data_IF_645531927400
#
_entry.id   IF_645531927400
#
_cell.length_a   1.000
_cell.length_b   1.000
_cell.length_c   1.000
_cell.angle_alpha   90.00
_cell.angle_beta   90.00
_cell.angle_gamma   90.00
#
_symmetry.space_group_name_H-M   'P 1'
#
loop_
_entity.id
_entity.type
_entity.pdbx_description
1 polymer ?
#
# COMPACT_ATOMS: atom_id res chain seq x y z
N UNK A 1 26.00 -19.35 38.49
CA UNK A 1 25.29 -19.41 37.45
C UNK A 1 23.63 -19.22 37.91
N UNK A 2 23.32 -18.86 39.42
CA UNK A 2 21.92 -18.60 39.67
C UNK A 2 22.40 -16.90 39.74
N UNK A 3 23.29 -16.53 40.29
CA UNK A 3 22.85 -14.82 40.10
C UNK A 3 22.70 -14.25 39.68
N UNK A 4 23.28 -14.57 38.16
CA UNK A 4 22.78 -13.65 37.48
C UNK A 4 21.86 -13.38 36.97
N UNK A 5 21.16 -14.58 36.47
CA UNK A 5 19.66 -14.67 36.05
C UNK A 5 18.85 -13.96 37.43
N UNK A 6 18.71 -13.47 38.46
CA UNK A 6 18.05 -13.39 39.50
C UNK A 6 18.25 -11.73 39.03
N UNK A 7 19.42 -11.13 38.89
CA UNK A 7 20.32 -9.67 38.62
C UNK A 7 19.35 -9.55 37.19
N UNK A 8 19.44 -10.28 36.07
CA UNK A 8 18.45 -10.20 34.84
C UNK A 8 17.64 -9.32 35.27
N UNK A 9 16.46 -10.27 35.52
CA UNK A 9 15.11 -10.38 36.38
C UNK A 9 15.18 -8.96 37.25
N UNK A 10 15.74 -8.68 38.00
CA UNK A 10 15.54 -7.62 38.51
C UNK A 10 15.94 -6.06 37.37
N UNK A 11 17.25 -6.26 36.64
CA UNK A 11 17.02 -5.32 35.55
C UNK A 11 16.16 -4.94 34.68
N UNK A 12 15.20 -6.19 34.26
CA UNK A 12 14.09 -6.29 33.43
C UNK A 12 13.16 -5.82 34.49
N UNK A 13 12.77 -5.84 35.64
CA UNK A 13 11.46 -5.06 36.39
C UNK A 13 12.13 -3.82 36.64
N UNK A 14 12.74 -3.30 36.72
CA UNK A 14 13.37 -1.65 36.49
C UNK A 14 13.57 -1.09 35.71
N UNK A 15 13.76 -2.25 34.39
CA UNK A 15 13.13 -0.98 33.25
C UNK A 15 12.18 -0.65 32.65
N UNK A 16 11.05 -2.25 32.88
CA UNK A 16 9.28 -2.25 32.36
C UNK A 16 8.78 -0.93 33.64
N UNK A 17 9.14 -0.86 35.12
CA UNK A 17 8.95 0.29 35.37
C UNK A 17 9.07 1.24 35.33
N UNK A 18 10.06 1.80 34.73
CA UNK A 18 10.69 3.27 34.31
C UNK A 18 10.07 3.51 32.52
N UNK A 19 9.77 2.36 32.16
CA UNK A 19 9.18 2.47 30.62
C UNK A 19 7.50 2.69 30.95
N UNK A 20 7.35 2.05 31.94
CA UNK A 20 5.64 2.35 32.22
C UNK A 20 5.41 3.63 33.12
N UNK A 21 6.47 4.33 33.71
CA UNK A 21 6.60 5.47 34.47
C UNK A 21 6.38 6.81 33.15
N UNK A 22 7.34 6.63 32.19
CA UNK A 22 7.60 7.22 31.43
C UNK A 22 6.88 7.67 30.17
N UNK A 23 6.12 6.61 30.00
CA UNK A 23 4.66 6.37 29.08
C UNK A 23 3.20 7.15 29.78
N UNK A 24 3.15 7.18 31.40
CA UNK A 24 2.31 8.26 31.86
C UNK A 24 2.32 9.39 31.86
N UNK A 25 4.17 9.47 32.18
CA UNK A 25 4.40 10.98 31.95
C UNK A 25 4.12 11.57 30.85
N UNK A 26 4.72 10.64 29.37
CA UNK A 26 4.08 11.29 28.09
C UNK A 26 2.93 11.91 27.62
N UNK A 27 2.10 10.79 28.12
CA UNK A 27 0.58 10.64 28.21
C UNK A 27 0.00 11.89 28.91
N UNK A 28 0.52 12.02 29.85
CA UNK A 28 0.16 13.21 30.95
C UNK A 28 0.63 15.08 29.90
N UNK A 29 1.53 14.71 29.23
CA UNK A 29 2.03 15.81 28.95
C UNK A 29 1.02 16.41 27.42
N UNK A 30 0.79 14.82 26.77
CA UNK A 30 -0.10 15.14 25.92
C UNK A 30 -1.75 15.76 26.06
N UNK A 31 -1.73 15.44 27.43
CA UNK A 31 -3.05 16.44 27.78
C UNK A 31 -3.37 17.52 27.97
N UNK A 32 -1.68 18.26 28.39
CA UNK A 32 -1.69 19.74 28.50
C UNK A 32 -1.14 20.21 27.09
N UNK A 33 -0.73 19.64 26.01
CA UNK A 33 -0.90 20.28 25.00
C UNK A 33 -1.68 19.80 23.94
N UNK A 34 -2.61 20.49 24.15
CA UNK A 34 -4.07 20.36 23.19
C UNK A 34 -3.95 20.90 21.84
N UNK A 35 -3.05 20.86 21.19
CA UNK A 35 -2.97 21.39 19.54
C UNK A 35 -3.00 20.58 18.50
N UNK A 36 -2.96 19.39 18.86
CA UNK A 36 -2.98 18.45 17.51
C UNK A 36 -4.04 17.44 18.04
N UNK A 37 -5.36 17.23 17.60
CA UNK A 37 -6.11 16.65 17.70
C UNK A 37 -5.47 15.10 16.53
N UNK A 38 -5.33 13.93 17.81
CA UNK A 38 -4.73 13.01 16.74
C UNK A 38 -6.43 12.38 16.41
N UNK A 39 -6.39 12.71 15.00
CA UNK A 39 -7.35 11.85 14.35
C UNK A 39 -7.98 10.72 14.03
N UNK A 40 -8.89 10.32 14.45
CA UNK A 40 -9.93 9.18 15.14
C UNK A 40 -9.02 7.91 14.01
N UNK A 41 -8.36 6.81 14.38
CA UNK A 41 -8.15 5.63 13.67
C UNK A 41 -9.45 4.81 12.40
N UNK A 42 -10.64 5.65 12.84
CA UNK A 42 -11.42 5.35 11.76
C UNK A 42 -11.33 5.78 10.34
N UNK A 43 -10.46 7.40 10.25
CA UNK A 43 -9.77 7.54 9.05
C UNK A 43 -8.71 6.66 8.52
N UNK A 44 -8.07 5.99 8.95
CA UNK A 44 -6.77 4.71 8.57
C UNK A 44 -7.86 3.59 7.97
N UNK A 45 -8.77 3.29 8.43
CA UNK A 45 -10.21 2.29 7.59
C UNK A 45 -10.27 2.67 6.44
N UNK A 46 -9.16 2.78 5.34
CA UNK A 46 -9.33 2.81 3.91
C UNK A 46 -9.94 1.61 3.24
N UNK A 47 -10.92 1.45 2.38
CA UNK A 47 -11.56 0.29 1.82
C UNK A 47 -10.09 -0.58 1.47
N UNK A 48 -10.45 -2.16 1.76
CA UNK A 48 -9.02 -2.74 1.28
C UNK A 48 -8.72 -3.31 0.02
N UNK A 49 -8.76 -2.64 -0.92
CA UNK A 49 -8.27 -2.95 -2.47
C UNK A 49 -7.26 -4.34 -2.33
N UNK A 50 -8.12 -4.98 -2.86
CA UNK A 50 -7.65 -6.92 -3.11
C UNK A 50 -7.08 -7.02 -4.41
N UNK A 51 -5.64 -7.44 -4.48
CA UNK A 51 -5.13 -7.85 -5.91
C UNK A 51 -5.58 -9.41 -6.18
N UNK A 52 -6.27 -9.45 -7.05
CA UNK A 52 -7.17 -10.56 -7.56
C UNK A 52 -6.32 -11.44 -7.99
N UNK A 53 -5.63 -11.40 -8.83
CA UNK A 53 -4.94 -12.86 -9.65
C UNK A 53 -3.91 -12.06 -10.14
N UNK A 54 -2.97 -13.39 -10.80
CA UNK A 54 -1.74 -13.21 -11.49
C UNK A 54 -1.70 -14.15 -13.08
N UNK A 55 -1.76 -13.54 -14.33
CA UNK A 55 -2.27 -14.24 -15.59
C UNK A 55 -1.07 -14.00 -15.82
N UNK A 56 -0.41 -15.34 -16.72
CA UNK A 56 0.27 -14.80 -18.15
C UNK A 56 -0.26 -15.31 -19.58
N UNK A 57 -0.65 -13.96 -20.48
CA UNK A 57 -1.27 -13.59 -21.62
C UNK A 57 -0.86 -14.87 -22.78
N UNK A 58 0.20 -15.37 -22.53
CA UNK A 58 0.47 -16.27 -23.59
C UNK A 58 0.91 -17.86 -23.10
N UNK A 59 0.56 -19.10 -23.43
CA UNK A 59 1.10 -20.18 -23.04
C UNK A 59 2.70 -20.52 -24.07
N UNK A 60 3.37 -20.07 -23.83
CA UNK A 60 4.95 -20.01 -24.18
C UNK A 60 5.57 -21.06 -23.29
N UNK A 61 5.12 -22.20 -23.28
CA UNK A 61 6.58 -23.68 -22.78
C UNK A 61 7.11 -23.63 -21.95
N UNK A 62 6.49 -24.48 -20.99
CA UNK A 62 6.28 -25.43 -19.86
C UNK A 62 7.86 -25.55 -19.60
N UNK A 63 9.00 -23.83 -19.18
CA UNK A 63 10.12 -24.12 -18.60
C UNK A 63 9.66 -23.76 -16.83
N UNK A 64 10.21 -25.66 -16.51
CA UNK A 64 10.12 -25.74 -15.24
C UNK A 64 11.70 -24.80 -14.52
N UNK A 65 12.13 -24.15 -14.90
CA UNK A 65 13.42 -23.01 -14.26
C UNK A 65 12.43 -21.86 -14.30
N UNK A 66 12.01 -21.03 -12.95
CA UNK A 66 11.90 -20.18 -12.53
C UNK A 66 12.76 -18.33 -13.16
N UNK A 67 12.21 -18.42 -14.14
CA UNK A 67 12.97 -17.06 -14.88
C UNK A 67 12.82 -16.11 -13.84
N UNK A 68 14.70 -15.73 -13.52
CA UNK A 68 15.05 -15.32 -12.37
C UNK A 68 14.54 -13.73 -12.55
N UNK A 69 13.47 -13.03 -13.23
CA UNK A 69 13.53 -11.66 -13.70
C UNK A 69 11.93 -11.47 -13.39
N UNK A 70 10.98 -12.65 -12.48
CA UNK A 70 9.84 -11.55 -12.79
C UNK A 70 9.04 -11.68 -10.91
N UNK A 71 10.08 -11.42 -10.46
CA UNK A 71 9.80 -11.16 -8.78
C UNK A 71 8.38 -10.15 -8.64
N UNK A 72 7.20 -10.48 -8.06
CA UNK A 72 6.25 -10.19 -8.09
C UNK A 72 6.19 -8.41 -7.58
N UNK A 73 5.89 -7.84 -8.68
CA UNK A 73 5.86 -6.08 -8.10
C UNK A 73 5.27 -6.03 -6.98
N UNK A 74 5.51 -5.24 -6.05
CA UNK A 74 5.17 -4.33 -5.19
C UNK A 74 4.15 -3.48 -5.82
N UNK A 75 2.71 -3.77 -5.01
CA UNK A 75 1.84 -2.57 -5.45
C UNK A 75 1.14 -2.35 -4.14
N UNK A 76 0.94 -0.75 -3.71
CA UNK A 76 0.55 -0.11 -3.23
C UNK A 76 -1.08 0.61 -3.81
N UNK A 77 -1.94 0.79 -3.22
CA UNK A 77 -3.03 1.23 -3.65
C UNK A 77 -3.74 2.41 -2.41
N UNK A 78 -3.87 3.50 -2.73
CA UNK A 78 -3.93 4.66 -2.23
C UNK A 78 -4.91 5.42 -2.35
N UNK A 79 -5.72 5.49 -1.39
CA UNK A 79 -6.83 6.72 -1.43
C UNK A 79 -7.08 7.69 -1.20
N UNK A 80 -7.40 9.12 -1.66
CA UNK A 80 -7.32 10.13 -0.97
C UNK A 80 -8.95 10.88 -2.06
N UNK A 81 -9.26 12.35 -1.06
CA UNK A 81 -10.29 12.83 -1.07
C UNK A 81 -10.71 12.73 -3.18
N UNK A 82 -9.59 12.74 -3.91
CA UNK A 82 -10.00 13.49 -5.13
C UNK A 82 -9.14 12.45 -6.30
N UNK A 83 -8.88 11.44 -5.31
CA UNK A 83 -7.77 10.40 -6.29
C UNK A 83 -8.21 9.10 -6.25
N UNK A 84 -7.69 8.34 -7.19
CA UNK A 84 -7.04 6.66 -6.19
C UNK A 84 -5.87 6.77 -7.31
N UNK A 85 -4.52 6.25 -6.47
CA UNK A 85 -3.18 6.07 -7.08
C UNK A 85 -2.73 5.04 -6.92
N UNK A 86 -2.83 4.37 -7.68
CA UNK A 86 -1.55 2.58 -7.84
C UNK A 86 -0.08 2.98 -7.87
N UNK A 87 0.97 2.48 -6.54
CA UNK A 87 1.99 2.44 -7.30
C UNK A 87 2.38 0.99 -7.23
N UNK A 88 3.64 0.46 -8.71
CA UNK A 88 3.71 -0.45 -9.14
C UNK A 88 5.29 -0.51 -8.87
N UNK A 89 5.99 -1.51 -8.12
CA UNK A 89 7.27 -1.63 -8.44
C UNK A 89 7.95 -2.17 -9.63
N UNK A 90 8.52 -1.21 -10.80
CA UNK A 90 8.93 -1.79 -11.94
C UNK A 90 9.85 -1.19 -13.20
N UNK A 91 10.01 -1.80 -13.79
CA UNK A 91 11.06 -0.73 -14.58
C UNK A 91 10.47 -0.48 -16.01
N UNK A 92 9.73 0.72 -15.89
CA UNK A 92 8.95 1.44 -16.66
C UNK A 92 9.51 1.91 -18.10
N UNK A 93 10.64 1.92 -18.41
CA UNK A 93 11.47 2.35 -19.45
C UNK A 93 11.47 1.20 -20.30
N UNK A 94 11.84 0.37 -19.68
CA UNK A 94 12.51 -1.21 -20.91
C UNK A 94 11.50 -1.85 -20.67
N UNK A 95 10.65 -2.32 -20.39
CA UNK A 95 9.14 -2.77 -20.41
C UNK A 95 7.79 -2.09 -21.00
N UNK A 96 7.48 -3.02 -22.06
CA UNK A 96 6.05 -2.64 -22.45
C UNK A 96 5.64 -2.96 -21.46
N UNK A 97 4.02 -1.10 -21.19
CA UNK A 97 3.02 -1.70 -20.30
C UNK A 97 2.28 -1.01 -20.67
N UNK A 98 1.02 -2.09 -20.32
CA UNK A 98 -0.39 -1.98 -21.00
C UNK A 98 -1.98 -1.84 -19.55
N UNK A 99 -2.16 -0.78 -19.51
CA UNK A 99 -3.53 0.08 -18.53
C UNK A 99 -4.73 -0.29 -19.28
N UNK A 100 -5.53 -1.62 -18.73
CA UNK A 100 -6.81 -2.03 -19.35
C UNK A 100 -8.02 -1.59 -18.22
N UNK A 101 -8.91 -1.22 -19.05
CA UNK A 101 -10.11 -1.09 -18.17
C UNK A 101 -11.15 -2.56 -17.90
N UNK A 102 -11.52 -3.24 -16.99
CA UNK A 102 -12.14 -4.37 -17.12
C UNK A 102 -13.22 -4.17 -16.13
N UNK A 103 -13.94 -5.27 -16.25
CA UNK A 103 -15.84 -5.23 -15.52
C UNK A 103 -15.68 -4.79 -13.92
N UNK A 104 -14.54 -5.19 -13.53
CA UNK A 104 -14.27 -4.99 -11.66
C UNK A 104 -13.05 -4.48 -11.32
N UNK A 105 -12.42 -3.57 -12.32
CA UNK A 105 -10.93 -3.62 -11.85
C UNK A 105 -10.50 -2.71 -12.77
N UNK A 106 -8.94 -2.87 -12.78
CA UNK A 106 -7.89 -2.29 -13.80
C UNK A 106 -7.09 -3.47 -13.93
N UNK A 107 -6.77 -3.63 -14.98
CA UNK A 107 -5.50 -4.47 -14.95
C UNK A 107 -4.11 -3.74 -15.59
N UNK A 108 -3.56 -4.30 -15.20
CA UNK A 108 -1.70 -3.83 -15.25
C UNK A 108 -1.05 -4.96 -16.17
N UNK A 109 -0.63 -4.35 -17.18
CA UNK A 109 0.57 -5.72 -17.48
C UNK A 109 1.24 -5.14 -18.08
N UNK A 110 2.73 -6.05 -17.79
CA UNK A 110 4.18 -5.85 -18.42
C UNK A 110 4.51 -6.91 -19.07
N UNK A 111 5.14 -6.59 -20.34
CA UNK A 111 5.14 -7.66 -21.08
C UNK A 111 4.01 -8.45 -21.42
N UNK A 112 4.35 -9.95 -20.95
CA UNK A 112 2.86 -11.29 -20.97
C UNK A 112 2.51 -11.23 -19.60
N UNK A 113 2.67 -10.22 -18.56
CA UNK A 113 2.26 -10.83 -16.87
C UNK A 113 1.12 -9.67 -16.71
N UNK A 114 -0.30 -9.95 -16.25
CA UNK A 114 -0.90 -8.84 -15.91
C UNK A 114 -1.33 -9.47 -14.58
N UNK A 115 -1.74 -8.14 -13.85
CA UNK A 115 -1.79 -8.12 -12.58
C UNK A 115 -3.52 -7.44 -12.49
N UNK A 116 -4.53 -8.11 -12.03
CA UNK A 116 -5.56 -7.54 -11.97
C UNK A 116 -6.09 -6.63 -10.11
N UNK A 117 -6.41 -5.55 -10.46
CA UNK A 117 -6.41 -4.67 -9.00
C UNK A 117 -7.89 -4.06 -9.05
N UNK A 118 -8.83 -4.76 -8.25
CA UNK A 118 -10.17 -4.73 -7.88
C UNK A 118 -10.46 -3.28 -7.44
N UNK A 119 -10.59 -2.51 -8.33
CA UNK A 119 -10.54 -0.67 -7.98
C UNK A 119 -12.99 -0.64 -8.22
N UNK A 120 -13.24 0.27 -7.17
CA UNK A 120 -14.29 0.98 -7.79
C UNK A 120 -14.73 1.86 -8.60
N UNK A 121 -14.13 1.00 -10.15
CA UNK A 121 -13.66 1.62 -11.35
C UNK A 121 -15.98 2.66 -11.47
N UNK A 122 -16.51 2.03 -10.78
CA UNK A 122 -17.86 2.61 -11.27
C UNK A 122 -17.46 4.37 -10.74
N UNK A 123 -16.67 4.64 -9.65
CA UNK A 123 -16.61 5.76 -8.78
C UNK A 123 -15.41 6.43 -9.63
N UNK A 124 -14.94 5.89 -10.76
CA UNK A 124 -13.17 6.79 -11.08
C UNK A 124 -13.46 7.27 -12.11
N UNK A 125 -13.16 7.69 -13.14
CA UNK A 125 -12.64 8.21 -14.20
C UNK A 125 -11.74 8.02 -14.71
N UNK A 126 -11.69 5.87 -15.00
CA UNK A 126 -11.10 5.67 -15.75
C UNK A 126 -9.90 6.34 -16.60
N UNK A 127 -10.60 6.85 -18.10
CA UNK A 127 -10.61 7.15 -18.66
C UNK A 127 -9.43 8.51 -18.51
N UNK A 128 -9.75 9.36 -17.65
CA UNK A 128 -8.51 10.42 -17.53
C UNK A 128 -7.51 10.25 -16.50
N UNK A 129 -7.00 8.68 -16.29
CA UNK A 129 -5.78 8.50 -15.63
C UNK A 129 -4.76 9.12 -16.12
N UNK A 130 -3.77 9.32 -15.41
CA UNK A 130 -2.34 9.98 -15.66
C UNK A 130 -1.31 8.91 -15.52
N UNK A 131 -0.43 8.71 -16.10
CA UNK A 131 0.25 7.47 -15.87
C UNK A 131 1.65 8.25 -15.51
N UNK A 132 2.70 8.09 -14.78
CA UNK A 132 4.03 8.31 -14.61
C UNK A 132 4.90 7.30 -14.04
N UNK A 133 6.15 7.57 -14.85
CA UNK A 133 7.07 6.29 -14.77
C UNK A 133 8.04 7.56 -13.31
N UNK A 134 8.18 6.94 -12.15
CA UNK A 134 9.14 7.28 -11.31
C UNK A 134 10.59 6.98 -11.31
N UNK A 135 11.45 7.96 -11.54
CA UNK A 135 12.87 7.16 -11.68
C UNK A 135 13.33 5.83 -12.56
N UNK A 136 12.67 5.45 -13.42
CA UNK A 136 12.68 3.06 -14.13
C UNK A 136 12.46 2.91 -12.92
N UNK A 137 11.91 3.41 -11.82
CA UNK A 137 12.05 2.22 -10.74
C UNK A 137 10.16 2.02 -10.14
N UNK A 138 9.46 3.08 -10.28
CA UNK A 138 8.15 2.84 -9.91
C UNK A 138 7.47 3.33 -11.29
N UNK A 139 6.38 2.45 -10.88
CA UNK A 139 4.93 2.92 -12.14
C UNK A 139 4.42 3.65 -11.46
N UNK A 140 3.59 4.95 -11.69
CA UNK A 140 2.38 5.33 -10.79
C UNK A 140 1.43 5.92 -11.56
N UNK A 141 -0.07 5.16 -10.88
CA UNK A 141 -1.30 5.90 -11.59
C UNK A 141 -2.22 6.25 -10.78
N UNK A 142 -2.55 7.65 -11.72
CA UNK A 142 -3.12 8.09 -10.59
C UNK A 142 -5.31 8.22 -11.31
N UNK A 143 -5.99 8.03 -10.89
CA UNK A 143 -6.92 7.72 -11.42
C UNK A 143 -8.04 9.11 -10.77
N UNK A 144 -8.47 10.03 -11.23
CA UNK A 144 -9.11 11.39 -10.60
C UNK A 144 -10.79 10.10 -10.14
N UNK A 145 -11.07 10.47 -8.89
CA UNK A 145 -12.79 10.24 -8.63
C UNK A 145 -13.86 11.20 -9.58
N UNK A 146 -14.67 10.08 -9.58
CA UNK A 146 -16.28 10.82 -10.59
C UNK A 146 -16.79 11.83 -8.94
N UNK A 147 -16.52 12.66 -9.81
CA UNK A 147 -17.36 14.11 -8.36
C UNK A 147 -19.04 14.37 -8.49
N UNK A 148 -19.30 13.38 -7.86
CA UNK A 148 -20.89 13.39 -7.52
C UNK A 148 -21.12 14.86 -6.93
N UNK A 149 -22.01 15.58 -8.03
CA UNK A 149 -22.39 16.62 -7.32
C UNK A 149 -24.05 16.21 -6.77
N UNK A 150 -23.90 15.96 -5.73
CA UNK A 150 -24.86 16.50 -4.44
C UNK A 150 -25.45 17.95 -4.48
N UNK A 151 -26.58 17.30 -5.62
CA UNK A 151 -27.34 18.31 -5.52
C UNK A 151 -28.41 18.52 -4.26
N UNK A 152 -27.70 19.00 -3.03
CA UNK A 152 -28.86 19.37 -1.82
C UNK A 152 -29.88 20.17 -2.18
#
# INVERSE_FOLDING_TARGET
MSDDFEEALRNIDVFCRVLAKKLVESLKEEEYNKENPLEPMEKLLKRKYVIEERFEQTPKGKHFIPLPHVEEPLIDIFEDENYVKVLMQCRCKDQRITINKIDDGLQICLEDVCWKLNLPIKELHVENMVMKCNNNRALEVEIPKIKTNVNL
#
